data_IF_666003073850
#
_entry.id   IF_666003073850
#
_cell.length_a   1.000
_cell.length_b   1.000
_cell.length_c   1.000
_cell.angle_alpha   90.00
_cell.angle_beta   90.00
_cell.angle_gamma   90.00
#
_symmetry.space_group_name_H-M   'P 1'
#
loop_
_entity.id
_entity.type
_entity.pdbx_description
1 polymer ?
#
# COMPACT_ATOMS: atom_id res chain seq x y z
N UNK A 1 27.18 -10.84 -17.50
CA UNK A 1 26.13 -10.92 -17.04
C UNK A 1 25.78 -9.60 -16.45
N UNK A 2 24.32 -9.23 -16.38
CA UNK A 2 24.03 -7.97 -15.94
C UNK A 2 23.98 -7.79 -14.74
N UNK A 3 24.81 -7.12 -13.92
CA UNK A 3 25.34 -7.90 -12.66
C UNK A 3 23.68 -6.73 -11.69
N UNK A 4 23.40 -7.85 -10.50
CA UNK A 4 22.46 -7.27 -9.92
C UNK A 4 23.01 -6.69 -8.29
N UNK A 5 22.74 -5.07 -8.00
CA UNK A 5 22.83 -4.31 -7.22
C UNK A 5 22.05 -4.99 -5.57
N UNK A 6 22.81 -4.77 -5.11
CA UNK A 6 22.59 -5.03 -3.63
C UNK A 6 22.10 -4.01 -2.47
N UNK A 7 21.37 -3.53 -2.42
CA UNK A 7 20.45 -2.12 -1.25
C UNK A 7 20.66 -2.64 0.07
N UNK A 8 21.58 -2.18 1.17
CA UNK A 8 21.26 -3.02 2.41
C UNK A 8 20.83 -1.25 3.77
N UNK A 9 20.12 -1.75 4.52
CA UNK A 9 19.94 -0.93 5.38
C UNK A 9 21.42 -0.65 6.40
N UNK A 10 21.82 0.64 7.23
CA UNK A 10 22.60 0.88 7.95
C UNK A 10 22.03 1.57 9.39
N UNK A 11 22.62 0.93 10.15
CA UNK A 11 22.16 1.47 11.51
C UNK A 11 23.10 2.55 12.15
N UNK A 12 24.38 2.72 11.69
CA UNK A 12 24.98 3.51 12.08
C UNK A 12 26.24 4.18 11.01
N UNK A 13 26.95 4.88 10.87
CA UNK A 13 27.97 5.69 9.29
C UNK A 13 28.71 4.89 9.38
N UNK A 14 29.45 4.14 10.79
CA UNK A 14 30.79 3.05 10.24
C UNK A 14 30.27 1.84 9.65
N UNK A 15 28.77 1.40 9.64
CA UNK A 15 28.33 0.02 9.01
C UNK A 15 28.94 0.35 7.54
N UNK A 16 28.83 1.59 6.71
CA UNK A 16 29.32 1.56 5.64
C UNK A 16 30.52 0.92 5.63
N UNK A 17 31.24 1.85 6.13
CA UNK A 17 32.97 1.06 6.10
C UNK A 17 32.87 -0.19 6.08
N UNK A 18 32.24 -1.00 7.20
CA UNK A 18 32.54 -2.28 7.62
C UNK A 18 32.00 -3.19 6.77
N UNK A 19 30.41 -2.70 6.02
CA UNK A 19 30.21 -3.16 4.78
C UNK A 19 30.91 -3.63 3.25
N UNK A 20 31.40 -2.23 3.32
CA UNK A 20 32.29 -2.28 1.66
C UNK A 20 33.32 -2.69 1.90
N UNK A 21 34.01 -3.48 3.40
CA UNK A 21 35.25 -4.06 3.62
C UNK A 21 34.91 -5.43 3.15
N UNK A 22 33.81 -5.79 3.67
CA UNK A 22 33.72 -7.10 3.83
C UNK A 22 32.71 -8.07 2.48
N UNK A 23 32.66 -6.91 1.89
CA UNK A 23 31.24 -7.63 0.84
C UNK A 23 31.14 -6.42 -0.60
N UNK A 24 30.46 -6.93 -2.06
CA UNK A 24 30.48 -6.20 -2.54
C UNK A 24 29.57 -4.93 -2.57
N UNK A 25 28.70 -4.80 -1.95
CA UNK A 25 27.48 -3.95 -1.43
C UNK A 25 27.90 -2.41 -1.42
N UNK A 26 27.25 -1.63 -2.27
CA UNK A 26 27.86 0.06 -2.52
C UNK A 26 26.64 0.98 -2.40
N UNK A 27 25.36 0.24 -1.95
CA UNK A 27 24.44 0.65 -1.87
C UNK A 27 23.25 0.24 -0.48
N UNK A 28 23.42 1.89 0.12
CA UNK A 28 23.03 1.70 1.41
C UNK A 28 21.91 2.88 1.71
N UNK A 29 21.20 2.25 3.10
CA UNK A 29 19.72 3.24 2.95
C UNK A 29 19.50 3.45 4.32
N UNK A 30 19.27 4.34 5.19
CA UNK A 30 18.94 5.07 6.45
C UNK A 30 17.38 4.97 6.62
N UNK A 31 16.56 4.82 7.81
CA UNK A 31 15.30 5.26 7.77
C UNK A 31 15.07 6.75 8.51
N UNK A 32 14.62 7.26 8.12
CA UNK A 32 14.14 9.10 8.56
C UNK A 32 14.03 8.85 9.72
N UNK A 33 13.00 8.01 10.39
CA UNK A 33 13.12 8.02 11.70
C UNK A 33 14.34 8.27 12.97
N UNK A 34 15.40 8.05 11.99
CA UNK A 34 16.60 8.52 13.26
C UNK A 34 16.91 9.62 12.89
N UNK A 35 16.26 10.80 12.08
CA UNK A 35 16.18 11.68 11.99
C UNK A 35 15.45 12.60 12.79
N UNK A 36 14.53 12.48 13.57
CA UNK A 36 13.50 13.08 14.43
C UNK A 36 14.18 13.44 15.55
N UNK A 37 13.62 14.86 15.71
CA UNK A 37 13.74 15.46 16.59
C UNK A 37 14.90 16.42 16.16
N UNK A 38 15.27 16.92 14.66
CA UNK A 38 16.23 17.70 14.34
C UNK A 38 17.36 17.36 14.41
N UNK A 39 18.16 16.43 14.83
CA UNK A 39 18.96 15.99 14.70
C UNK A 39 19.34 15.50 13.20
N UNK A 40 19.69 16.67 12.18
CA UNK A 40 19.90 16.38 10.60
C UNK A 40 21.26 16.09 10.86
N UNK A 41 22.14 17.22 11.30
CA UNK A 41 23.69 16.70 10.88
C UNK A 41 24.23 15.17 10.93
N UNK A 42 23.46 14.80 11.94
CA UNK A 42 23.95 13.19 11.52
C UNK A 42 24.56 12.92 10.20
N UNK A 43 22.86 13.20 9.36
CA UNK A 43 23.05 13.02 7.61
C UNK A 43 24.46 12.67 7.50
N UNK A 44 25.20 13.76 7.29
CA UNK A 44 26.42 14.26 7.23
C UNK A 44 27.54 13.27 8.23
N UNK A 45 27.28 12.82 8.46
CA UNK A 45 28.38 11.12 8.93
C UNK A 45 28.16 10.37 8.08
N UNK A 46 26.30 9.85 7.89
CA UNK A 46 26.38 8.82 6.60
C UNK A 46 26.93 9.24 4.90
N UNK A 47 26.64 10.47 5.13
CA UNK A 47 26.90 10.82 3.52
C UNK A 47 28.80 11.29 3.53
N UNK A 48 29.61 11.09 4.55
CA UNK A 48 30.73 11.27 4.54
C UNK A 48 31.26 9.80 4.30
N UNK A 49 30.87 9.03 5.06
CA UNK A 49 31.76 7.55 5.14
C UNK A 49 31.14 6.79 4.02
N UNK A 50 29.85 7.42 2.94
CA UNK A 50 29.61 6.75 1.72
C UNK A 50 30.49 7.28 0.67
N UNK A 51 30.73 8.71 0.89
CA UNK A 51 32.05 9.22 -0.05
C UNK A 51 33.31 8.09 0.00
N UNK A 52 33.73 8.36 1.60
CA UNK A 52 34.88 7.98 1.42
C UNK A 52 35.36 6.40 1.40
N UNK A 53 33.87 5.53 0.83
CA UNK A 53 34.09 3.95 0.48
C UNK A 53 33.62 3.78 -1.41
N UNK A 54 33.16 5.21 -1.59
CA UNK A 54 33.04 5.04 -2.94
C UNK A 54 31.39 4.92 -3.41
N UNK A 55 30.59 4.48 -2.13
CA UNK A 55 29.36 4.27 -2.08
C UNK A 55 28.31 4.93 -2.35
N UNK A 56 26.94 4.70 -2.29
CA UNK A 56 25.79 5.63 -2.23
C UNK A 56 25.04 5.87 -1.19
N UNK A 57 24.54 6.83 -1.08
CA UNK A 57 23.60 6.76 0.47
C UNK A 57 22.15 7.12 0.39
N UNK A 58 21.53 6.68 1.05
CA UNK A 58 19.83 6.84 0.65
C UNK A 58 18.86 7.20 1.79
N UNK A 59 18.29 7.76 1.87
CA UNK A 59 17.14 7.82 3.43
C UNK A 59 15.68 8.03 2.88
N UNK A 60 15.50 6.53 3.58
CA UNK A 60 14.33 5.57 2.96
C UNK A 60 13.14 6.74 4.37
N UNK A 61 12.16 6.68 3.58
CA UNK A 61 10.94 7.31 4.33
C UNK A 61 9.82 6.23 4.89
N UNK A 62 9.96 4.90 4.94
CA UNK A 62 9.46 3.60 5.50
C UNK A 62 8.41 3.99 6.40
N UNK A 63 7.63 4.72 6.51
CA UNK A 63 6.44 4.64 7.49
C UNK A 63 5.47 5.10 6.71
N UNK A 64 4.27 5.58 7.55
CA UNK A 64 2.97 6.26 7.24
C UNK A 64 3.33 7.87 8.07
N UNK A 65 3.18 8.85 7.38
CA UNK A 65 3.55 10.01 7.46
C UNK A 65 1.87 10.50 8.22
N UNK A 66 1.77 11.18 8.71
CA UNK A 66 0.67 11.65 9.36
C UNK A 66 0.93 12.92 9.79
N UNK A 67 -0.32 13.41 9.92
CA UNK A 67 -0.36 15.58 9.27
C UNK A 67 0.47 15.83 10.45
N UNK A 68 0.77 15.43 11.50
CA UNK A 68 1.69 16.37 12.88
C UNK A 68 3.29 15.93 12.19
N UNK A 69 3.20 15.24 11.59
CA UNK A 69 4.72 14.94 11.06
C UNK A 69 5.71 15.85 9.52
N UNK A 70 4.23 16.41 8.59
CA UNK A 70 4.39 16.96 7.36
C UNK A 70 5.34 18.53 8.14
N UNK A 71 5.34 19.52 8.93
CA UNK A 71 6.03 20.17 9.29
C UNK A 71 7.23 20.16 9.58
N UNK A 72 8.13 19.02 10.35
CA UNK A 72 9.39 18.19 10.34
C UNK A 72 9.81 17.89 9.10
N UNK A 73 9.12 16.76 8.36
CA UNK A 73 9.36 16.07 7.16
C UNK A 73 10.04 17.20 6.17
N UNK A 74 8.86 18.28 5.61
CA UNK A 74 9.35 19.37 5.17
C UNK A 74 10.38 20.35 4.83
N UNK A 75 11.02 20.46 6.53
CA UNK A 75 12.38 20.96 7.12
C UNK A 75 13.17 20.16 6.49
N UNK A 76 13.19 18.76 6.90
CA UNK A 76 13.88 17.89 6.36
C UNK A 76 14.53 17.77 5.37
N UNK A 77 13.52 17.41 4.36
CA UNK A 77 13.42 17.40 2.34
C UNK A 77 14.27 18.45 2.50
N UNK A 78 13.88 19.71 2.93
CA UNK A 78 14.72 21.47 2.64
C UNK A 78 16.61 21.00 3.22
N UNK A 79 16.87 20.32 4.07
CA UNK A 79 17.92 20.27 4.36
C UNK A 79 18.63 19.31 4.15
N UNK A 80 18.11 18.12 3.50
CA UNK A 80 18.61 16.87 2.63
C UNK A 80 18.74 17.67 1.19
N UNK A 81 18.34 18.83 0.58
CA UNK A 81 18.95 19.28 -0.64
C UNK A 81 20.61 19.92 -0.52
N UNK A 82 21.36 20.27 0.53
CA UNK A 82 22.45 20.64 0.65
C UNK A 82 23.58 19.29 1.30
N UNK A 83 22.41 17.96 1.79
CA UNK A 83 23.36 17.13 2.50
C UNK A 83 24.16 16.59 1.75
N UNK A 84 23.63 15.96 0.34
CA UNK A 84 24.71 15.19 0.02
C UNK A 84 24.45 13.62 -0.27
N UNK A 85 22.94 13.76 0.03
CA UNK A 85 22.68 12.69 -0.06
C UNK A 85 22.15 12.02 -1.49
N UNK A 86 22.62 10.68 -2.34
CA UNK A 86 22.37 10.46 -3.79
C UNK A 86 20.57 10.18 -4.21
N UNK A 87 19.79 9.47 -2.94
CA UNK A 87 18.49 9.68 -3.54
C UNK A 87 17.13 9.11 -1.84
N UNK A 88 16.21 8.84 -2.30
CA UNK A 88 15.37 8.21 -1.04
C UNK A 88 14.25 7.47 -1.53
N UNK A 89 13.87 6.53 -1.16
CA UNK A 89 12.67 5.76 -0.75
C UNK A 89 11.78 6.33 0.02
N UNK A 90 10.46 6.07 -0.99
CA UNK A 90 9.48 6.90 -0.68
C UNK A 90 8.28 5.65 -0.94
N UNK A 91 7.45 6.03 0.19
CA UNK A 91 6.19 4.98 0.22
C UNK A 91 4.57 6.28 0.66
N UNK A 92 4.92 7.34 0.26
CA UNK A 92 3.85 8.27 0.77
C UNK A 92 3.75 9.74 -0.47
N UNK A 93 2.30 9.65 -1.24
CA UNK A 93 2.34 10.88 -2.21
C UNK A 93 2.54 12.12 -1.30
N UNK A 94 2.81 12.34 0.19
CA UNK A 94 2.85 13.83 0.62
C UNK A 94 4.61 14.03 0.19
N UNK A 95 5.49 12.88 0.09
CA UNK A 95 6.56 13.23 0.05
C UNK A 95 7.39 13.34 -1.30
N UNK A 96 6.24 12.64 -2.11
CA UNK A 96 6.43 12.63 -3.66
C UNK A 96 6.14 14.06 -4.30
N UNK A 97 4.93 14.80 -3.55
CA UNK A 97 4.68 15.95 -3.84
C UNK A 97 5.48 17.00 -3.16
N UNK A 98 6.01 16.43 -1.81
CA UNK A 98 7.20 17.70 -1.85
C UNK A 98 8.20 18.05 -2.04
N UNK A 99 9.06 16.60 -2.78
CA UNK A 99 9.86 16.65 -3.63
C UNK A 99 9.74 17.15 -5.01
N UNK A 100 8.34 16.99 -5.45
CA UNK A 100 8.15 18.21 -6.72
C UNK A 100 8.22 19.46 -6.65
N UNK A 101 7.53 19.77 -5.05
CA UNK A 101 7.17 21.24 -5.24
C UNK A 101 8.77 21.91 -4.95
N UNK A 102 9.36 21.42 -3.91
CA UNK A 102 11.39 22.08 -3.72
C UNK A 102 11.70 21.79 -4.78
N UNK A 103 11.38 21.41 -5.72
CA UNK A 103 12.57 20.60 -6.82
C UNK A 103 13.93 20.39 -6.46
N UNK A 104 13.57 18.99 -5.60
CA UNK A 104 14.12 18.23 -5.14
C UNK A 104 15.61 17.49 -6.06
N UNK A 105 16.77 17.43 -5.56
CA UNK A 105 17.24 16.71 -7.18
C UNK A 105 18.07 15.47 -6.68
N UNK A 106 16.69 14.94 -5.70
CA UNK A 106 17.54 13.58 -5.74
C UNK A 106 16.59 12.68 -6.56
N UNK A 107 17.60 10.93 -6.33
CA UNK A 107 17.16 10.42 -7.33
C UNK A 107 15.80 9.70 -6.31
N UNK A 108 14.33 9.24 -6.84
CA UNK A 108 13.31 8.85 -6.66
C UNK A 108 13.40 7.55 -6.63
N UNK A 109 13.68 6.99 -5.39
CA UNK A 109 12.70 5.51 -5.11
C UNK A 109 11.38 4.95 -4.63
N UNK A 110 10.58 3.84 -5.78
CA UNK A 110 9.37 4.01 -5.35
C UNK A 110 9.48 2.47 -4.15
N UNK A 111 9.56 2.44 -3.40
CA UNK A 111 9.30 1.23 -2.06
C UNK A 111 7.95 0.86 -2.61
N UNK A 112 7.79 -0.69 -2.11
CA UNK A 112 7.34 -2.06 -2.29
C UNK A 112 5.77 -1.30 -1.39
N UNK A 113 6.17 -0.52 -0.47
CA UNK A 113 4.70 0.14 0.14
C UNK A 113 3.71 0.86 -0.05
N UNK A 114 4.67 1.70 -1.40
CA UNK A 114 3.56 2.11 -2.35
C UNK A 114 2.47 1.24 -2.60
N UNK A 115 2.20 0.19 -3.30
CA UNK A 115 1.24 -0.44 -3.89
C UNK A 115 0.85 -0.70 -4.94
N UNK A 116 2.12 -0.66 -5.74
CA UNK A 116 2.12 -0.89 -7.35
C UNK A 116 2.25 -2.05 -7.70
N UNK A 117 1.27 -2.56 -8.09
CA UNK A 117 0.47 -3.86 -8.38
C UNK A 117 0.82 -4.26 -10.03
N UNK A 118 0.41 -3.21 -10.83
CA UNK A 118 0.53 -3.26 -12.27
C UNK A 118 0.96 -2.38 -12.94
N UNK A 119 1.25 -2.38 -14.35
CA UNK A 119 1.70 -1.50 -15.10
C UNK A 119 0.70 0.02 -15.12
N UNK A 120 -0.76 0.13 -14.80
CA UNK A 120 -1.54 1.30 -14.63
C UNK A 120 -1.18 2.30 -13.46
N UNK A 121 -0.66 1.59 -12.44
CA UNK A 121 -0.07 1.96 -11.40
C UNK A 121 1.62 3.16 -11.98
N UNK A 122 2.06 1.81 -12.71
CA UNK A 122 3.57 2.53 -12.97
C UNK A 122 3.21 3.64 -13.94
N UNK A 123 2.14 3.63 -14.76
CA UNK A 123 2.33 4.81 -15.51
C UNK A 123 1.47 5.59 -15.04
N UNK A 124 0.65 5.46 -14.27
CA UNK A 124 0.48 6.60 -12.70
C UNK A 124 1.47 7.28 -12.46
N UNK A 125 2.46 6.83 -11.61
CA UNK A 125 4.15 7.15 -10.91
C UNK A 125 4.91 7.89 -12.05
N UNK A 126 4.97 7.81 -13.48
CA UNK A 126 5.87 7.89 -14.26
C UNK A 126 4.92 9.50 -14.82
N UNK A 127 3.72 9.22 -14.93
CA UNK A 127 3.05 10.66 -15.24
C UNK A 127 3.06 11.99 -14.27
N UNK A 128 3.07 10.93 -12.78
CA UNK A 128 2.96 11.99 -11.66
C UNK A 128 4.24 12.90 -11.49
N UNK A 129 5.35 11.88 -11.46
CA UNK A 129 6.49 12.72 -11.12
C UNK A 129 7.90 11.62 -11.74
N UNK A 130 8.76 12.38 -12.32
CA UNK A 130 10.01 11.28 -12.90
C UNK A 130 10.06 10.24 -11.56
N UNK A 131 10.42 9.08 -11.80
CA UNK A 131 10.80 7.89 -10.90
C UNK A 131 12.10 7.61 -11.54
N UNK A 132 12.96 7.25 -10.71
CA UNK A 132 14.32 6.72 -10.81
C UNK A 132 14.23 4.90 -10.75
N UNK A 133 13.29 4.64 -10.10
CA UNK A 133 13.27 2.80 -9.68
C UNK A 133 12.45 2.61 -8.96
N UNK A 134 11.55 1.69 -9.36
CA UNK A 134 10.81 0.64 -8.45
C UNK A 134 11.17 -0.45 -7.31
N UNK A 135 10.58 -0.81 -6.40
CA UNK A 135 10.91 -1.96 -5.71
C UNK A 135 8.93 -2.52 -5.89
N UNK A 136 9.04 -3.61 -6.49
CA UNK A 136 8.24 -4.43 -6.28
C UNK A 136 7.89 -4.67 -5.52
N UNK A 137 6.20 -5.16 -5.00
CA UNK A 137 5.69 -5.36 -3.90
C UNK A 137 5.82 -7.16 -4.07
N UNK A 138 5.42 -7.20 -2.62
CA UNK A 138 5.40 -8.79 -2.38
C UNK A 138 4.32 -9.78 -3.08
N UNK A 139 3.28 -9.28 -3.43
CA UNK A 139 2.11 -10.02 -3.93
C UNK A 139 2.32 -10.09 -5.21
N UNK A 140 3.30 -9.46 -6.09
CA UNK A 140 3.76 -9.74 -7.71
C UNK A 140 4.49 -11.05 -8.05
N UNK A 141 3.90 -12.15 -8.90
CA UNK A 141 4.49 -13.09 -9.29
C UNK A 141 5.36 -13.23 -10.06
N UNK A 142 6.41 -13.68 -10.04
CA UNK A 142 7.44 -13.12 -10.74
C UNK A 142 7.32 -13.80 -12.87
N UNK A 143 6.58 -14.13 -13.19
CA UNK A 143 5.71 -13.79 -14.35
C UNK A 143 4.98 -12.35 -14.61
N UNK A 144 4.69 -11.88 -13.75
CA UNK A 144 4.22 -10.41 -13.85
C UNK A 144 5.21 -9.55 -13.88
N UNK A 145 6.67 -9.81 -13.02
CA UNK A 145 8.06 -8.90 -13.02
C UNK A 145 8.31 -8.91 -14.36
N UNK A 146 8.26 -10.37 -15.38
CA UNK A 146 8.80 -10.10 -16.48
C UNK A 146 8.19 -9.42 -17.49
N UNK A 147 6.60 -9.41 -17.18
CA UNK A 147 5.76 -8.45 -18.28
C UNK A 147 6.47 -7.39 -17.54
N UNK A 148 5.79 -6.90 -16.66
CA UNK A 148 6.32 -5.17 -16.21
C UNK A 148 7.87 -4.88 -16.81
N UNK A 149 8.50 -5.44 -16.80
CA UNK A 149 10.14 -5.11 -17.45
C UNK A 149 10.39 -4.89 -18.46
N UNK A 150 9.36 -5.89 -19.46
CA UNK A 150 9.14 -5.47 -21.05
C UNK A 150 8.72 -4.27 -21.28
N UNK A 151 7.39 -4.02 -20.26
CA UNK A 151 6.62 -2.85 -20.62
C UNK A 151 7.38 -1.18 -20.03
N UNK A 152 8.29 -1.60 -19.47
CA UNK A 152 8.58 -0.29 -18.33
C UNK A 152 10.35 -0.39 -18.97
N UNK A 153 10.57 0.69 -18.43
CA UNK A 153 12.62 1.64 -18.89
C UNK A 153 13.09 1.63 -17.36
N UNK A 154 12.04 1.69 -16.32
CA UNK A 154 12.70 2.12 -15.21
C UNK A 154 13.01 0.34 -14.77
N UNK A 155 14.36 0.93 -13.84
CA UNK A 155 14.93 -0.01 -12.95
C UNK A 155 14.31 -0.67 -12.20
N UNK A 156 13.80 -1.94 -11.80
CA UNK A 156 13.16 -2.87 -11.14
C UNK A 156 13.33 -3.63 -9.79
N UNK A 157 13.38 -3.46 -8.42
CA UNK A 157 13.97 -3.90 -7.79
C UNK A 157 12.85 -5.15 -7.03
N UNK A 158 14.02 -5.95 -6.52
CA UNK A 158 12.53 -6.98 -5.45
C UNK A 158 13.09 -6.28 -3.69
N UNK A 159 12.36 -7.13 -3.01
CA UNK A 159 12.58 -6.96 -1.50
C UNK A 159 13.79 -8.26 -1.23
N UNK A 160 14.57 -8.38 -0.81
CA UNK A 160 15.34 -9.75 -0.04
C UNK A 160 14.46 -11.24 -0.16
N UNK A 161 13.43 -10.83 1.05
CA UNK A 161 12.53 -11.87 1.08
C UNK A 161 11.86 -12.64 -0.12
N UNK A 162 11.88 -11.86 -1.00
CA UNK A 162 10.99 -12.92 -2.08
C UNK A 162 12.27 -13.43 -3.46
N UNK A 163 13.31 -13.42 -3.02
CA UNK A 163 14.83 -13.72 -4.01
C UNK A 163 14.97 -14.81 -3.57
N UNK A 164 15.22 -15.74 -2.54
CA UNK A 164 15.13 -17.10 -2.42
C UNK A 164 14.44 -18.22 -3.34
N UNK A 165 13.15 -17.25 -2.98
CA UNK A 165 12.24 -17.96 -3.93
C UNK A 165 12.43 -18.36 -5.89
N UNK A 166 12.18 -17.20 -6.86
CA UNK A 166 12.81 -17.23 -7.65
C UNK A 166 14.22 -16.39 -8.05
N UNK A 167 15.36 -16.30 -7.67
CA UNK A 167 16.61 -16.26 -7.88
C UNK A 167 17.06 -16.81 -9.45
N UNK A 168 17.10 -17.93 -9.39
CA UNK A 168 17.35 -18.45 -10.72
C UNK A 168 16.09 -18.20 -11.55
N UNK A 169 15.42 -17.67 -11.65
CA UNK A 169 14.42 -17.19 -12.40
C UNK A 169 14.82 -16.00 -12.90
N UNK A 170 14.83 -14.87 -11.73
CA UNK A 170 14.79 -13.82 -12.14
C UNK A 170 16.35 -13.59 -12.74
N UNK A 171 17.38 -14.13 -11.98
CA UNK A 171 18.74 -14.11 -12.86
C UNK A 171 19.17 -14.33 -14.18
N UNK A 172 17.94 -15.45 -14.43
CA UNK A 172 18.02 -15.50 -16.23
C UNK A 172 17.13 -15.09 -17.43
N UNK A 173 16.07 -14.16 -16.43
CA UNK A 173 15.35 -13.69 -17.09
C UNK A 173 15.35 -12.22 -17.11
N UNK A 174 16.78 -11.95 -16.18
CA UNK A 174 17.10 -10.38 -16.17
C UNK A 174 15.97 -9.17 -15.63
N UNK A 175 14.72 -10.09 -15.04
CA UNK A 175 13.69 -9.40 -14.69
C UNK A 175 13.73 -8.48 -13.49
N UNK A 176 15.06 -8.31 -12.92
CA UNK A 176 15.71 -6.94 -12.31
C UNK A 176 16.56 -6.47 -12.30
N UNK A 177 17.05 -5.30 -11.28
CA UNK A 177 18.20 -4.66 -11.65
C UNK A 177 18.62 -4.81 -10.46
N UNK A 178 18.01 -4.67 -9.04
CA UNK A 178 18.42 -4.63 -7.87
C UNK A 178 17.74 -5.81 -7.12
N UNK A 179 18.16 -5.77 -5.49
CA UNK A 179 17.53 -6.35 -4.72
C UNK A 179 17.88 -5.40 -3.41
N UNK A 180 16.91 -5.13 -2.59
CA UNK A 180 16.88 -4.54 -1.47
C UNK A 180 16.74 -5.44 -0.47
N UNK A 181 17.62 -5.61 0.88
CA UNK A 181 17.78 -6.18 2.33
C UNK A 181 16.76 -5.21 2.50
N UNK A 182 15.56 -5.98 3.15
CA UNK A 182 14.55 -5.24 4.32
C UNK A 182 14.71 -6.50 5.25
N UNK A 183 14.08 -5.60 6.19
CA UNK A 183 13.84 -6.66 7.81
C UNK A 183 14.30 -5.36 8.40
N UNK A 184 13.40 -6.07 10.02
CA UNK A 184 14.17 -5.41 11.39
C UNK A 184 15.24 -6.53 11.88
N UNK A 185 16.23 -5.93 11.84
CA UNK A 185 17.85 -6.26 11.77
C UNK A 185 17.90 -5.83 13.60
N UNK A 186 18.35 -6.81 13.98
CA UNK A 186 18.61 -6.53 15.15
C UNK A 186 20.42 -5.42 15.49
N UNK A 187 21.01 -6.33 14.98
CA UNK A 187 22.60 -5.99 14.92
C UNK A 187 23.22 -5.42 13.79
N UNK A 188 24.18 -4.64 13.25
CA UNK A 188 24.81 -4.40 12.47
C UNK A 188 25.46 -5.90 11.82
N UNK A 189 25.92 -6.76 12.39
CA UNK A 189 26.13 -8.14 12.10
C UNK A 189 25.23 -8.86 11.40
N UNK A 190 23.82 -9.03 12.07
CA UNK A 190 22.98 -9.28 11.40
C UNK A 190 22.90 -9.09 9.53
N UNK A 191 22.71 -7.97 9.56
CA UNK A 191 22.89 -7.05 8.35
C UNK A 191 23.82 -7.64 7.09
N UNK A 192 25.20 -7.36 7.87
CA UNK A 192 26.35 -8.26 7.06
C UNK A 192 26.10 -9.70 6.82
N UNK A 193 25.95 -10.46 7.62
CA UNK A 193 25.07 -11.81 7.53
C UNK A 193 24.18 -11.91 6.63
N UNK A 194 23.29 -10.47 6.17
CA UNK A 194 22.32 -10.93 4.99
C UNK A 194 22.96 -10.20 4.02
N UNK A 195 23.71 -9.74 3.76
CA UNK A 195 24.36 -9.11 2.39
C UNK A 195 25.14 -10.17 2.37
N UNK A 196 26.03 -11.27 2.45
CA UNK A 196 26.71 -12.24 2.29
C UNK A 196 26.01 -13.02 1.89
N UNK A 197 24.95 -13.54 2.41
CA UNK A 197 23.74 -14.23 2.19
C UNK A 197 23.52 -14.30 0.90
N UNK A 198 22.93 -12.85 0.66
CA UNK A 198 22.01 -12.24 -0.57
C UNK A 198 23.23 -12.69 -2.01
N UNK A 199 24.62 -12.07 -1.38
CA UNK A 199 25.69 -12.43 -2.66
C UNK A 199 25.93 -13.91 -2.91
N UNK A 200 25.75 -14.59 -1.87
CA UNK A 200 25.85 -16.14 -2.21
C UNK A 200 24.72 -16.42 -2.88
N UNK A 201 23.47 -16.09 -2.89
CA UNK A 201 22.28 -16.65 -3.30
C UNK A 201 22.25 -16.06 -4.97
N UNK A 202 22.91 -14.97 -5.48
CA UNK A 202 22.79 -14.25 -6.76
C UNK A 202 24.12 -14.82 -7.62
N UNK A 203 25.36 -15.54 -6.49
CA UNK A 203 26.30 -16.00 -7.11
C UNK A 203 26.09 -17.39 -7.65
N UNK A 204 25.01 -18.56 -6.37
CA UNK A 204 24.93 -19.90 -6.82
C UNK A 204 23.57 -20.11 -6.43
N UNK A 205 22.98 -19.66 -7.19
CA UNK A 205 21.29 -19.54 -6.90
C UNK A 205 20.53 -20.86 -6.95
N UNK A 206 21.17 -22.13 -8.36
CA UNK A 206 20.51 -23.42 -8.23
C UNK A 206 20.84 -24.31 -6.63
N UNK A 207 22.01 -23.74 -5.66
CA UNK A 207 22.36 -24.50 -4.38
C UNK A 207 20.90 -24.01 -3.60
N UNK A 208 20.50 -22.89 -3.67
CA UNK A 208 19.70 -22.24 -2.33
C UNK A 208 17.96 -22.57 -2.77
N UNK A 209 17.73 -23.26 -3.57
CA UNK A 209 15.99 -23.86 -4.11
C UNK A 209 15.89 -24.43 -3.45
N UNK A 210 16.65 -25.49 -2.76
CA UNK A 210 16.31 -26.42 -1.43
C UNK A 210 16.28 -26.11 -0.53
N UNK A 211 17.02 -25.68 -0.16
CA UNK A 211 17.56 -24.73 0.85
C UNK A 211 16.48 -24.29 1.90
N UNK A 212 15.49 -24.48 2.92
CA UNK A 212 14.67 -23.71 3.73
C UNK A 212 15.93 -22.85 4.73
N UNK A 213 15.77 -21.69 4.10
CA UNK A 213 16.81 -20.65 4.73
C UNK A 213 16.21 -20.06 5.91
N UNK A 214 16.93 -20.14 6.75
CA UNK A 214 17.15 -20.06 8.43
C UNK A 214 16.02 -18.30 8.39
N UNK A 215 14.83 -17.93 7.59
CA UNK A 215 14.67 -16.55 8.03
C UNK A 215 13.27 -17.12 8.41
N UNK A 216 13.84 -17.42 10.23
CA UNK A 216 12.59 -17.42 11.28
C UNK A 216 12.24 -16.07 11.56
N UNK A 217 12.15 -14.86 11.03
CA UNK A 217 12.02 -14.20 11.31
C UNK A 217 10.62 -13.21 10.21
N UNK A 218 10.90 -13.82 8.93
CA UNK A 218 10.31 -13.30 7.99
C UNK A 218 8.58 -13.69 7.76
N UNK A 219 8.89 -14.60 8.22
CA UNK A 219 6.94 -15.55 8.79
C UNK A 219 6.09 -15.00 9.93
N UNK A 220 6.50 -14.10 10.41
CA UNK A 220 6.03 -13.04 11.53
C UNK A 220 5.83 -11.60 10.77
N UNK A 221 6.20 -11.18 10.22
CA UNK A 221 5.40 -10.01 9.55
C UNK A 221 4.61 -10.18 8.47
N UNK A 222 4.64 -11.32 7.89
CA UNK A 222 3.25 -11.75 6.39
C UNK A 222 1.94 -11.66 7.28
N UNK A 223 2.06 -12.10 8.61
CA UNK A 223 0.69 -12.96 9.30
C UNK A 223 0.25 -11.49 10.36
N UNK A 224 1.22 -10.17 10.00
CA UNK A 224 0.64 -9.23 10.60
C UNK A 224 -0.25 -8.26 9.79
N UNK A 225 0.05 -8.34 8.48
CA UNK A 225 -0.45 -7.48 6.82
C UNK A 225 -2.32 -8.41 6.57
N UNK A 226 -2.08 -9.49 7.18
CA UNK A 226 -3.36 -10.37 6.34
C UNK A 226 -4.59 -10.32 7.49
N UNK A 227 -4.74 -8.96 8.51
CA UNK A 227 -5.71 -9.27 9.26
C UNK A 227 -7.28 -8.75 8.46
N UNK A 228 -7.56 -8.69 7.40
CA UNK A 228 -8.57 -8.55 6.66
C UNK A 228 -9.29 -10.04 5.81
N UNK A 229 -8.64 -10.69 4.89
CA UNK A 229 -9.44 -11.95 5.02
C UNK A 229 -9.00 -13.38 5.82
N UNK A 230 -10.31 -13.87 6.02
CA UNK A 230 -10.62 -14.53 6.83
C UNK A 230 -10.49 -16.30 6.16
N UNK A 231 -9.44 -15.83 5.20
CA UNK A 231 -8.69 -17.57 4.67
C UNK A 231 -7.10 -17.26 4.48
N UNK A 232 -6.17 -18.12 5.45
CA UNK A 232 -5.11 -18.06 5.17
C UNK A 232 -4.93 -19.63 4.94
N UNK A 233 -4.76 -19.35 3.41
CA UNK A 233 -4.43 -20.75 2.91
C UNK A 233 -2.60 -20.48 3.03
N UNK A 234 -2.46 -22.00 3.97
CA UNK A 234 -0.86 -22.14 4.22
C UNK A 234 -0.72 -23.36 2.71
N UNK A 235 0.35 -22.96 2.49
CA UNK A 235 1.60 -23.30 1.11
C UNK A 235 1.81 -24.05 1.30
N UNK A 236 1.48 -25.32 2.47
CA UNK A 236 1.54 -26.74 3.25
C UNK A 236 0.41 -27.57 3.08
N UNK A 237 -0.54 -27.54 3.35
CA UNK A 237 -1.77 -27.59 2.66
C UNK A 237 -2.34 -28.33 4.49
N UNK A 238 -1.27 -27.80 5.76
CA UNK A 238 -1.97 -28.21 6.96
C UNK A 238 -2.62 -26.88 7.65
N UNK A 239 -3.89 -28.01 7.91
CA UNK A 239 -5.32 -27.14 8.49
C UNK A 239 -4.74 -26.57 9.80
N UNK A 240 -4.27 -25.31 9.44
CA UNK A 240 -4.15 -23.97 10.76
C UNK A 240 -5.89 -24.50 11.88
N UNK A 241 -5.65 -25.10 12.55
CA UNK A 241 -6.64 -25.08 13.73
C UNK A 241 -6.45 -24.03 14.22
N UNK A 242 -6.85 -22.94 14.25
CA UNK A 242 -7.23 -21.41 15.02
C UNK A 242 -7.33 -21.98 16.41
N UNK A 243 -6.62 -21.81 17.06
CA UNK A 243 -6.79 -22.03 18.72
C UNK A 243 -7.65 -20.74 19.06
N UNK A 244 -8.98 -21.48 19.23
CA UNK A 244 -10.36 -20.93 19.76
C UNK A 244 -10.28 -19.50 20.52
N UNK A 245 -8.65 -19.57 21.48
CA UNK A 245 -8.43 -18.73 22.25
C UNK A 245 -7.83 -17.80 21.99
N UNK A 246 -8.73 -16.85 20.78
CA UNK A 246 -9.04 -15.76 20.78
C UNK A 246 -10.72 -15.39 21.64
N UNK A 247 -9.57 -14.84 22.79
CA UNK A 247 -10.94 -14.06 23.61
C UNK A 247 -11.79 -13.33 22.62
N UNK A 248 -13.08 -14.16 22.50
CA UNK A 248 -13.83 -13.28 21.42
C UNK A 248 -13.89 -12.24 22.22
N UNK A 249 -13.43 -10.92 21.94
CA UNK A 249 -14.28 -9.36 22.22
C UNK A 249 -15.66 -9.93 22.05
N UNK A 250 -16.03 -10.50 23.29
CA UNK A 250 -17.15 -10.42 23.11
C UNK A 250 -17.56 -8.97 23.41
N UNK A 251 -17.72 -7.83 22.22
CA UNK A 251 -18.58 -6.57 22.65
C UNK A 251 -19.68 -7.10 23.80
N UNK A 252 -19.71 -6.69 24.55
CA UNK A 252 -20.62 -6.78 25.15
C UNK A 252 -21.83 -5.77 24.97
N UNK A 253 -22.31 -5.62 24.03
CA UNK A 253 -23.67 -5.31 23.31
C UNK A 253 -24.61 -5.30 24.47
N UNK A 254 -24.75 -5.84 25.36
CA UNK A 254 -25.49 -5.97 26.76
C UNK A 254 -25.07 -4.66 28.05
N UNK A 255 -23.79 -4.27 27.56
CA UNK A 255 -23.35 -2.94 28.34
C UNK A 255 -23.36 -1.84 27.46
N UNK A 256 -23.61 -1.53 26.29
CA UNK A 256 -23.88 -0.36 25.92
C UNK A 256 -26.22 -0.59 26.01
N UNK A 257 -25.77 -0.15 27.02
CA UNK A 257 -27.14 0.40 27.23
C UNK A 257 -27.65 1.79 26.62
N UNK A 258 -27.97 1.30 25.49
CA UNK A 258 -28.55 2.18 24.56
C UNK A 258 -29.83 3.16 25.72
N UNK A 259 -29.21 4.47 26.05
CA UNK A 259 -29.80 5.41 26.59
C UNK A 259 -31.20 5.09 25.82
N UNK A 260 -32.15 4.97 26.23
CA UNK A 260 -33.34 5.32 25.41
C UNK A 260 -33.64 6.37 24.60
N UNK A 261 -33.69 5.92 23.17
CA UNK A 261 -33.46 6.99 22.09
C UNK A 261 -32.03 7.41 21.83
N UNK A 262 -30.98 6.57 21.28
CA UNK A 262 -30.19 7.09 20.58
C UNK A 262 -31.46 7.75 19.18
N UNK A 263 -31.59 8.97 19.34
CA UNK A 263 -32.07 9.41 18.06
C UNK A 263 -31.21 9.77 17.13
N UNK A 264 -31.57 9.04 16.28
CA UNK A 264 -30.57 8.47 15.07
C UNK A 264 -31.13 10.32 14.57
N UNK A 265 -30.53 11.02 14.60
CA UNK A 265 -30.51 12.59 14.20
C UNK A 265 -30.34 12.18 12.95
N UNK A 266 -30.86 13.14 11.74
CA UNK A 266 -30.14 13.18 10.43
C UNK A 266 -29.07 13.82 10.18
N UNK A 267 -28.27 14.13 11.28
CA UNK A 267 -26.76 14.26 11.97
C UNK A 267 -25.68 12.85 11.18
N UNK A 268 -26.23 11.91 11.86
CA UNK A 268 -25.49 10.46 11.79
C UNK A 268 -25.85 9.09 10.52
N UNK A 269 -24.92 9.08 9.90
CA UNK A 269 -25.17 8.35 9.04
C UNK A 269 -24.14 7.41 8.92
N UNK A 270 -24.67 5.30 8.89
CA UNK A 270 -23.90 4.51 8.87
C UNK A 270 -23.21 4.05 7.51
N UNK A 271 -22.35 4.31 7.22
CA UNK A 271 -21.72 3.98 6.08
C UNK A 271 -20.71 2.23 6.80
N UNK A 272 -21.61 1.09 6.13
CA UNK A 272 -21.08 -0.25 6.30
C UNK A 272 -20.61 -1.05 4.83
N UNK A 273 -19.48 -1.48 5.27
CA UNK A 273 -19.10 -2.42 4.44
C UNK A 273 -19.42 -4.22 4.75
N UNK A 274 -19.80 -4.48 3.66
CA UNK A 274 -20.36 -5.88 3.80
C UNK A 274 -19.52 -7.07 3.19
N UNK A 275 -19.27 -8.06 3.14
CA UNK A 275 -18.59 -9.27 3.04
C UNK A 275 -18.77 -10.36 2.66
N UNK A 276 -20.66 -10.08 3.46
CA UNK A 276 -21.45 -11.44 3.09
C UNK A 276 -23.17 -11.13 3.07
N UNK A 277 -23.50 -11.75 2.18
CA UNK A 277 -25.24 -12.06 1.92
C UNK A 277 -26.00 -12.14 3.60
N UNK A 278 -25.15 -12.86 4.03
CA UNK A 278 -25.69 -13.46 5.49
C UNK A 278 -26.02 -12.10 6.34
N UNK A 279 -25.22 -10.72 5.87
CA UNK A 279 -25.03 -9.90 7.09
C UNK A 279 -26.31 -8.69 6.25
N UNK A 280 -26.47 -8.69 5.06
CA UNK A 280 -28.02 -8.28 4.79
C UNK A 280 -29.01 -8.72 5.31
N UNK A 281 -29.15 -10.06 5.88
CA UNK A 281 -30.55 -10.33 5.99
C UNK A 281 -30.64 -10.21 7.95
N UNK A 282 -29.35 -9.76 8.28
CA UNK A 282 -29.45 -9.54 9.68
C UNK A 282 -29.54 -8.32 9.84
N UNK A 283 -29.06 -7.14 8.33
CA UNK A 283 -29.26 -5.62 8.88
C UNK A 283 -31.03 -5.34 8.71
N UNK A 284 -31.54 -6.18 7.42
CA UNK A 284 -32.99 -6.42 7.26
C UNK A 284 -33.60 -6.80 8.67
N UNK A 285 -33.35 -7.37 9.68
CA UNK A 285 -33.94 -7.73 10.86
C UNK A 285 -33.52 -6.36 11.45
N UNK A 286 -32.92 -6.11 12.09
CA UNK A 286 -32.76 -4.90 12.28
C UNK A 286 -33.45 -3.57 11.90
N UNK A 287 -33.36 -3.38 10.94
CA UNK A 287 -34.00 -2.10 10.37
C UNK A 287 -35.56 -1.99 10.50
N UNK A 288 -36.17 -3.22 10.40
CA UNK A 288 -37.51 -3.91 10.81
C UNK A 288 -37.85 -3.44 12.60
N UNK A 289 -36.55 -3.99 13.08
CA UNK A 289 -36.71 -3.74 14.51
C UNK A 289 -37.04 -2.52 15.34
N UNK A 290 -35.98 -1.69 14.56
CA UNK A 290 -35.62 -0.14 14.92
C UNK A 290 -36.99 0.37 14.27
N UNK A 291 -37.79 0.40 13.26
CA UNK A 291 -38.47 0.78 12.73
C UNK A 291 -38.07 2.17 11.74
N UNK A 292 -36.83 2.41 11.76
CA UNK A 292 -35.88 3.16 10.50
C UNK A 292 -34.77 2.60 9.92
N UNK A 293 -34.37 3.49 8.86
CA UNK A 293 -32.97 3.11 8.05
C UNK A 293 -31.75 3.78 8.48
N UNK A 294 -31.17 3.72 9.66
CA UNK A 294 -29.85 4.20 9.85
C UNK A 294 -28.31 4.34 8.87
N UNK A 295 -29.02 3.42 7.61
CA UNK A 295 -27.77 3.26 7.08
C UNK A 295 -27.95 3.90 5.82
N UNK A 296 -26.67 5.09 5.57
CA UNK A 296 -26.47 5.81 4.43
C UNK A 296 -25.92 5.29 2.86
N UNK A 297 -25.01 4.38 3.54
CA UNK A 297 -24.53 3.69 2.06
C UNK A 297 -23.66 2.33 2.71
N UNK A 298 -23.98 1.46 1.58
CA UNK A 298 -23.79 0.48 1.46
C UNK A 298 -22.42 -0.41 0.79
N UNK A 299 -21.26 -0.62 1.02
CA UNK A 299 -19.76 -0.59 0.24
C UNK A 299 -20.16 -2.41 0.13
N UNK A 300 -19.78 -2.93 -1.34
CA UNK A 300 -19.77 -4.17 -1.50
C UNK A 300 -19.05 -4.32 -3.09
N UNK A 301 -18.20 -5.38 -2.88
CA UNK A 301 -17.20 -6.12 -4.69
C UNK A 301 -16.33 -6.07 -4.09
N UNK A 302 -15.56 -6.01 -3.60
CA UNK A 302 -14.02 -6.08 -3.25
C UNK A 302 -13.43 -7.34 -3.38
N UNK A 303 -13.41 -7.75 -4.90
CA UNK A 303 -13.17 -9.00 -5.70
C UNK A 303 -11.27 -8.77 -5.43
N UNK A 304 -11.34 -9.64 -5.07
CA UNK A 304 -10.19 -10.35 -4.34
C UNK A 304 -9.39 -10.99 -5.56
N UNK A 305 -9.77 -11.90 -6.22
CA UNK A 305 -9.37 -12.65 -7.44
C UNK A 305 -10.31 -13.07 -8.58
N UNK A 306 -9.57 -12.95 -9.83
CA UNK A 306 -10.37 -13.64 -11.05
C UNK A 306 -10.84 -14.57 -11.12
N UNK A 307 -10.47 -15.41 -9.86
CA UNK A 307 -11.82 -17.03 -9.77
C UNK A 307 -13.19 -16.44 -9.23
N UNK A 308 -13.58 -15.00 -8.33
CA UNK A 308 -14.35 -14.74 -8.00
C UNK A 308 -15.33 -13.89 -8.52
N UNK A 309 -14.45 -13.60 -10.09
CA UNK A 309 -15.30 -12.99 -11.04
C UNK A 309 -16.11 -14.14 -12.49
N UNK A 310 -15.27 -15.20 -12.37
CA UNK A 310 -15.88 -16.35 -13.16
C UNK A 310 -17.12 -17.67 -11.94
N UNK A 311 -17.43 -16.77 -10.60
CA UNK A 311 -18.64 -17.50 -10.09
C UNK A 311 -20.07 -16.50 -10.47
N UNK A 312 -20.74 -17.49 -10.95
CA UNK A 312 -22.19 -16.57 -11.10
C UNK A 312 -22.90 -16.27 -10.06
N UNK A 313 -22.37 -16.68 -8.72
CA UNK A 313 -22.71 -16.38 -7.22
C UNK A 313 -22.58 -14.81 -7.12
N UNK A 314 -21.25 -14.37 -7.51
CA UNK A 314 -20.64 -12.94 -7.50
C UNK A 314 -21.99 -11.96 -8.20
N UNK A 315 -22.42 -12.13 -9.06
CA UNK A 315 -23.41 -11.17 -9.82
C UNK A 315 -25.10 -11.29 -9.26
N UNK A 316 -24.95 -12.33 -8.65
CA UNK A 316 -26.50 -13.07 -7.83
C UNK A 316 -26.06 -11.82 -6.90
N UNK A 317 -25.72 -12.06 -5.85
CA UNK A 317 -24.91 -11.70 -4.41
C UNK A 317 -25.23 -10.25 -5.21
N UNK A 318 -24.08 -9.77 -5.92
CA UNK A 318 -24.35 -8.46 -6.17
C UNK A 318 -25.85 -7.60 -6.82
N UNK A 319 -26.84 -8.32 -6.97
CA UNK A 319 -28.01 -8.15 -7.22
C UNK A 319 -28.82 -7.89 -6.22
N UNK A 320 -28.46 -9.08 -5.00
CA UNK A 320 -29.49 -8.77 -4.18
C UNK A 320 -28.87 -7.80 -2.60
N UNK A 321 -27.59 -7.52 -3.23
CA UNK A 321 -26.90 -5.93 -2.40
C UNK A 321 -27.74 -4.75 -3.19
N UNK A 322 -27.99 -5.03 -4.50
CA UNK A 322 -29.09 -3.94 -4.98
C UNK A 322 -30.17 -3.75 -5.00
N UNK A 323 -30.80 -4.51 -4.75
CA UNK A 323 -31.94 -5.14 -4.96
C UNK A 323 -32.20 -4.10 -3.40
N UNK A 324 -31.57 -4.87 -2.22
CA UNK A 324 -31.37 -4.68 -0.76
C UNK A 324 -31.25 -2.94 -0.92
N UNK A 325 -30.68 -2.51 -1.10
CA UNK A 325 -30.30 -1.03 -1.09
C UNK A 325 -31.52 -0.16 -1.74
N UNK A 326 -31.86 -0.26 -2.92
CA UNK A 326 -33.18 0.23 -3.43
C UNK A 326 -34.24 0.22 -2.58
N UNK A 327 -34.74 -1.23 -2.09
CA UNK A 327 -35.65 -1.13 -1.21
C UNK A 327 -35.50 -0.31 0.05
N UNK A 328 -34.65 -0.18 0.47
CA UNK A 328 -34.51 0.79 1.91
C UNK A 328 -33.48 1.96 1.61
N UNK A 329 -33.68 2.42 0.31
CA UNK A 329 -33.24 3.71 0.15
C UNK A 329 -32.02 3.99 0.41
N UNK A 330 -30.92 3.28 0.66
CA UNK A 330 -29.76 2.96 0.77
C UNK A 330 -28.62 3.18 -0.14
N UNK A 331 -27.92 4.08 -0.23
CA UNK A 331 -26.75 4.04 -1.37
C UNK A 331 -25.86 3.22 -0.97
N UNK A 332 -25.79 2.32 -2.81
CA UNK A 332 -24.77 1.07 -2.60
C UNK A 332 -23.64 1.47 -3.80
N UNK A 333 -22.71 1.12 -3.19
CA UNK A 333 -21.06 1.75 -3.63
C UNK A 333 -20.67 0.76 -3.99
N UNK A 334 -19.86 0.30 -5.18
CA UNK A 334 -19.22 -0.76 -5.79
C UNK A 334 -17.41 -0.38 -5.18
N UNK A 335 -17.05 -1.62 -4.44
CA UNK A 335 -15.65 -1.37 -4.32
C UNK A 335 -14.55 -2.51 -4.89
N UNK A 336 -13.48 -1.06 -5.30
CA UNK A 336 -12.49 -2.09 -6.26
C UNK A 336 -11.61 -3.34 -5.36
N UNK A 337 -10.93 -4.16 -5.87
CA UNK A 337 -9.54 -4.39 -5.45
C UNK A 337 -8.48 -3.71 -4.54
N UNK A 338 -8.11 -4.11 -3.60
CA UNK A 338 -6.79 -3.10 -3.03
C UNK A 338 -5.54 -3.77 -3.75
N UNK A 339 -5.51 -5.19 -4.04
CA UNK A 339 -4.59 -6.02 -4.13
C UNK A 339 -5.40 -6.16 -5.82
N UNK A 340 -4.55 -5.75 -6.87
CA UNK A 340 -4.60 -5.80 -8.07
C UNK A 340 -3.74 -6.44 -9.06
N UNK A 341 -3.27 -7.44 -9.39
CA UNK A 341 -1.79 -7.77 -10.21
C UNK A 341 -2.21 -7.39 -11.56
N UNK A 342 -0.75 -7.46 -11.77
CA UNK A 342 -1.28 -7.12 -13.52
C UNK A 342 -1.53 -8.29 -14.53
N UNK A 343 -1.63 -9.71 -13.90
CA UNK A 343 -2.03 -10.44 -14.91
C UNK A 343 -3.86 -10.13 -14.86
N UNK A 344 -4.30 -10.10 -14.11
CA UNK A 344 -5.58 -9.59 -13.61
C UNK A 344 -6.49 -8.66 -13.90
N UNK A 345 -5.48 -7.32 -13.97
CA UNK A 345 -6.12 -5.97 -14.20
C UNK A 345 -6.99 -5.73 -15.37
N UNK A 346 -7.16 -6.31 -16.09
CA UNK A 346 -7.83 -5.94 -17.50
C UNK A 346 -8.92 -6.59 -17.58
N UNK A 347 -8.68 -7.68 -17.16
CA UNK A 347 -10.43 -8.29 -16.81
C UNK A 347 -10.97 -7.90 -15.91
N UNK A 348 -10.67 -7.51 -14.65
CA UNK A 348 -11.72 -7.07 -13.33
C UNK A 348 -11.89 -5.42 -13.62
N UNK A 349 -10.26 -4.30 -14.35
CA UNK A 349 -11.13 -3.39 -14.79
C UNK A 349 -12.39 -3.51 -15.56
N UNK A 350 -12.49 -4.51 -16.96
CA UNK A 350 -13.57 -4.34 -17.64
C UNK A 350 -14.49 -4.98 -17.21
N UNK A 351 -14.91 -5.87 -16.29
CA UNK A 351 -15.79 -6.70 -15.51
C UNK A 351 -16.57 -5.30 -14.54
N UNK A 352 -15.59 -4.83 -13.64
CA UNK A 352 -16.07 -3.33 -13.14
C UNK A 352 -17.03 -2.69 -13.68
N UNK A 353 -15.46 -1.98 -14.62
CA UNK A 353 -16.79 -1.33 -15.99
C UNK A 353 -17.87 -1.33 -16.55
N UNK A 354 -18.08 -2.58 -16.78
CA UNK A 354 -19.38 -3.30 -17.93
C UNK A 354 -20.63 -2.36 -16.26
N UNK A 355 -20.25 -3.33 -15.19
CA UNK A 355 -20.90 -3.24 -14.04
C UNK A 355 -21.38 -1.76 -13.43
N UNK A 356 -20.75 -0.74 -13.91
CA UNK A 356 -20.90 0.86 -13.78
C UNK A 356 -21.51 0.76 -14.48
N UNK A 357 -22.00 1.04 -16.16
CA UNK A 357 -22.64 1.13 -17.13
C UNK A 357 -23.94 0.55 -17.21
N UNK A 358 -24.11 -0.62 -16.02
CA UNK A 358 -25.06 -1.42 -15.97
C UNK A 358 -26.59 -0.68 -15.57
N UNK A 359 -27.63 -0.90 -15.97
CA UNK A 359 -28.85 -0.54 -15.27
C UNK A 359 -29.28 -1.54 -14.49
N UNK A 360 -29.46 -1.30 -13.11
CA UNK A 360 -29.03 0.07 -12.18
C UNK A 360 -27.67 -0.34 -11.87
N UNK A 361 -27.24 1.00 -12.46
CA UNK A 361 -25.63 1.27 -11.98
C UNK A 361 -25.49 1.32 -10.55
N UNK A 362 -23.75 0.93 -10.00
CA UNK A 362 -24.06 1.55 -8.95
C UNK A 362 -23.94 2.79 -7.96
N UNK A 363 -24.33 3.21 -7.35
CA UNK A 363 -24.58 5.29 -6.85
C UNK A 363 -22.71 6.26 -6.85
N UNK A 364 -21.99 5.12 -6.68
CA UNK A 364 -20.41 5.54 -6.44
C UNK A 364 -19.69 4.41 -6.62
N UNK A 365 -18.10 4.63 -7.29
CA UNK A 365 -16.97 3.43 -7.00
C UNK A 365 -16.36 4.12 -5.69
N UNK A 366 -15.46 2.63 -4.62
CA UNK A 366 -14.46 3.14 -4.28
C UNK A 366 -13.37 2.17 -4.48
N UNK A 367 -12.37 3.19 -5.21
CA UNK A 367 -11.33 2.75 -5.80
C UNK A 367 -10.14 2.45 -4.37
N UNK A 368 -9.81 1.33 -4.31
CA UNK A 368 -8.68 0.91 -3.32
C UNK A 368 -6.92 0.39 -4.00
N UNK A 369 -7.18 0.31 -5.24
CA UNK A 369 -5.76 0.59 -5.83
C UNK A 369 -5.75 1.43 -6.84
N UNK A 370 -4.14 1.89 -6.80
CA UNK A 370 -3.56 2.98 -8.00
C UNK A 370 -3.52 3.04 -9.13
N UNK A 371 -3.56 2.13 -9.24
CA UNK A 371 -3.14 1.51 -11.17
C UNK A 371 -5.07 1.78 -11.51
N UNK A 372 -5.73 1.35 -10.69
CA UNK A 372 -7.31 1.41 -11.02
C UNK A 372 -7.90 2.66 -11.27
N UNK A 373 -7.73 3.62 -9.97
CA UNK A 373 -7.32 5.06 -10.09
C UNK A 373 -7.05 5.92 -11.57
N UNK A 374 -5.50 5.12 -11.86
CA UNK A 374 -5.26 6.22 -12.84
C UNK A 374 -6.12 5.75 -14.10
N UNK A 375 -6.62 4.21 -14.49
CA UNK A 375 -7.10 4.12 -15.54
C UNK A 375 -8.57 4.62 -15.38
N UNK A 376 -9.46 4.56 -14.57
CA UNK A 376 -10.55 4.91 -13.96
C UNK A 376 -10.81 6.70 -14.64
N UNK A 377 -9.46 7.47 -14.29
CA UNK A 377 -9.53 8.67 -14.11
C UNK A 377 -9.36 9.22 -15.95
N UNK A 378 -9.03 8.55 -16.36
CA UNK A 378 -8.70 8.67 -17.94
C UNK A 378 -9.39 8.09 -18.99
N UNK A 379 -10.09 7.30 -18.08
CA UNK A 379 -11.73 6.35 -19.06
C UNK A 379 -12.57 7.59 -19.27
N UNK A 380 -12.94 7.80 -20.78
CA UNK A 380 -13.82 8.81 -20.67
C UNK A 380 -15.28 8.30 -20.60
N UNK A 381 -15.70 6.82 -20.48
CA UNK A 381 -16.78 6.17 -20.60
C UNK A 381 -17.64 6.17 -19.19
N UNK A 382 -16.20 5.93 -18.12
CA UNK A 382 -17.01 5.82 -16.78
C UNK A 382 -16.57 6.74 -15.62
N UNK A 383 -15.24 8.34 -16.41
CA UNK A 383 -14.36 8.66 -15.31
C UNK A 383 -15.70 10.24 -14.72
N UNK A 384 -17.23 9.71 -15.05
CA UNK A 384 -17.90 11.10 -14.36
C UNK A 384 -18.92 10.33 -13.54
N UNK A 385 -18.77 9.18 -13.54
CA UNK A 385 -18.92 8.49 -12.51
C UNK A 385 -18.38 9.05 -10.55
N UNK A 386 -19.39 9.59 -9.84
CA UNK A 386 -18.88 9.56 -8.64
C UNK A 386 -18.17 8.58 -7.94
N UNK A 387 -16.61 8.86 -7.41
CA UNK A 387 -15.93 8.00 -6.72
C UNK A 387 -15.52 8.39 -5.28
N UNK A 388 -15.38 7.60 -4.62
CA UNK A 388 -14.36 7.80 -3.08
C UNK A 388 -12.94 6.97 -3.12
N UNK A 389 -12.00 7.72 -2.26
CA UNK A 389 -10.70 6.72 -2.28
C UNK A 389 -10.74 5.71 -1.21
N UNK A 390 -10.65 4.73 -1.90
CA UNK A 390 -10.88 3.86 -0.44
C UNK A 390 -9.13 3.65 0.12
N UNK A 391 -9.64 2.36 1.25
CA UNK A 391 -8.01 2.55 2.04
C UNK A 391 -7.02 1.84 1.81
N UNK A 392 -6.80 0.84 0.46
CA UNK A 392 -6.15 0.75 -0.69
C UNK A 392 -5.25 1.73 -0.72
N UNK A 393 -5.93 3.04 -1.08
CA UNK A 393 -5.13 3.84 -1.46
C UNK A 393 -4.50 4.61 0.00
N UNK A 394 -3.00 4.62 0.45
CA UNK A 394 -2.99 5.13 1.51
C UNK A 394 -2.90 6.97 1.73
N UNK A 395 -3.88 7.23 1.98
CA UNK A 395 -3.99 8.85 2.12
C UNK A 395 -4.35 9.19 3.41
N UNK A 396 -3.26 9.69 4.20
CA UNK A 396 -3.18 9.49 5.77
C UNK A 396 -2.53 11.28 6.17
N UNK A 397 -2.57 12.08 5.08
CA UNK A 397 -2.95 13.37 5.72
C UNK A 397 -3.29 14.25 4.45
N UNK A 398 -3.25 15.19 4.66
CA UNK A 398 -3.97 16.72 3.58
C UNK A 398 -2.98 16.58 2.09
N UNK A 399 -1.41 16.47 2.41
CA UNK A 399 -0.77 16.65 1.40
C UNK A 399 -1.20 15.35 0.06
N UNK A 400 -1.00 14.30 0.54
CA UNK A 400 -1.36 13.31 -0.32
C UNK A 400 -2.60 13.31 -0.94
N UNK A 401 -3.55 14.00 0.04
CA UNK A 401 -5.29 13.85 -0.53
C UNK A 401 -5.28 14.96 -1.48
N UNK A 402 -5.06 16.36 -1.38
CA UNK A 402 -4.18 17.03 -2.19
C UNK A 402 -3.53 16.92 -3.16
N UNK A 403 -2.51 16.04 -3.33
CA UNK A 403 -1.83 15.62 -4.53
C UNK A 403 -2.78 14.56 -5.55
N UNK A 404 -3.57 13.99 -4.64
CA UNK A 404 -4.64 13.08 -5.91
C UNK A 404 -6.08 14.24 -6.33
N UNK A 405 -6.21 14.81 -5.60
CA UNK A 405 -7.50 15.63 -5.96
C UNK A 405 -7.05 16.79 -7.09
N UNK A 406 -5.96 17.09 -6.88
CA UNK A 406 -4.96 17.99 -8.18
C UNK A 406 -5.24 17.25 -9.51
N UNK A 407 -5.54 15.39 -9.55
CA UNK A 407 -5.48 15.00 -11.20
C UNK A 407 -6.75 14.64 -11.14
N UNK A 408 -7.81 14.19 -10.06
CA UNK A 408 -9.41 14.27 -10.29
C UNK A 408 -9.94 14.54 -9.27
N UNK A 409 -11.30 15.08 -9.29
CA UNK A 409 -11.86 15.49 -7.64
C UNK A 409 -12.23 14.34 -7.31
N UNK A 410 -11.88 14.35 -5.84
CA UNK A 410 -12.13 13.39 -4.81
C UNK A 410 -13.47 13.95 -4.20
N UNK A 411 -14.37 13.01 -4.36
CA UNK A 411 -15.80 14.01 -3.64
C UNK A 411 -15.77 13.20 -2.38
N UNK A 412 -15.37 11.97 -1.63
CA UNK A 412 -15.17 11.61 -0.25
C UNK A 412 -13.56 10.44 -0.21
N UNK A 413 -13.29 10.58 1.34
CA UNK A 413 -11.85 9.65 0.85
C UNK A 413 -12.13 9.42 2.82
N UNK A 414 -11.85 7.82 2.49
CA UNK A 414 -11.94 6.76 3.55
C UNK A 414 -10.57 7.02 5.14
N UNK A 415 -11.36 7.31 5.92
CA UNK A 415 -10.00 7.60 7.62
C UNK A 415 -10.32 6.36 7.71
N UNK A 416 -10.48 5.40 7.47
CA UNK A 416 -10.79 3.93 8.62
C UNK A 416 -9.20 3.52 9.05
N UNK A 417 -8.13 3.95 7.93
CA UNK A 417 -6.56 4.08 7.78
C UNK A 417 -5.97 4.27 9.02
N UNK A 418 -6.19 5.20 9.30
CA UNK A 418 -6.09 6.08 10.14
C UNK A 418 -5.85 5.52 11.85
N UNK A 419 -4.84 5.29 12.30
CA UNK A 419 -4.76 4.20 13.47
C UNK A 419 -5.16 5.30 14.83
N UNK A 420 -5.42 6.16 14.31
CA UNK A 420 -5.89 7.79 15.64
C UNK A 420 -6.45 8.58 14.94
N UNK A 421 -7.68 8.60 15.84
CA UNK A 421 -8.76 9.68 15.63
C UNK A 421 -8.22 11.05 15.70
N UNK A 422 -7.09 11.36 16.38
CA UNK A 422 -6.59 12.88 16.41
C UNK A 422 -6.06 13.40 14.99
N UNK A 423 -5.41 12.67 14.33
CA UNK A 423 -4.66 12.64 13.09
C UNK A 423 -5.48 12.77 12.40
N UNK A 424 -6.62 12.11 12.24
CA UNK A 424 -7.80 12.22 11.20
C UNK A 424 -8.20 13.09 11.14
N UNK A 425 -8.75 14.11 12.57
CA UNK A 425 -9.35 15.40 12.76
C UNK A 425 -8.19 16.74 12.29
N UNK A 426 -7.44 16.58 12.55
CA UNK A 426 -6.50 17.43 12.13
C UNK A 426 -6.05 17.47 10.59
N UNK A 427 -5.98 15.96 9.64
CA UNK A 427 -6.12 16.07 8.43
C UNK A 427 -7.23 17.11 7.73
N UNK A 428 -8.70 16.34 8.71
CA UNK A 428 -9.93 16.83 7.82
C UNK A 428 -10.19 18.50 8.33
N UNK A 429 -9.51 19.28 8.91
CA UNK A 429 -9.62 20.79 9.63
C UNK A 429 -8.39 21.06 8.62
N UNK A 430 -7.37 20.81 8.39
CA UNK A 430 -6.63 21.43 6.99
C UNK A 430 -7.46 21.15 6.19
N UNK A 431 -7.77 20.05 5.67
CA UNK A 431 -8.47 19.76 3.97
C UNK A 431 -9.66 20.94 4.12
N UNK A 432 -10.38 20.96 4.96
CA UNK A 432 -11.61 21.63 4.90
C UNK A 432 -11.15 23.34 5.05
N UNK A 433 -10.24 23.61 5.57
CA UNK A 433 -9.52 24.87 5.16
C UNK A 433 -9.18 25.29 3.90
N UNK A 434 -8.51 24.48 3.13
CA UNK A 434 -7.72 24.02 1.82
C UNK A 434 -8.73 24.26 0.87
N UNK A 435 -10.08 23.65 0.58
CA UNK A 435 -10.95 23.10 -0.22
C UNK A 435 -11.83 23.37 0.28
N UNK A 436 -12.56 24.87 0.45
CA UNK A 436 -13.63 25.17 1.41
C UNK A 436 -14.64 24.42 0.50
N UNK A 437 -15.27 24.01 -0.62
CA UNK A 437 -16.20 24.02 -0.88
C UNK A 437 -16.81 22.22 -1.14
N UNK A 438 -15.74 21.39 -0.61
CA UNK A 438 -16.70 20.09 -0.63
C UNK A 438 -17.50 19.24 0.87
N UNK A 439 -18.12 18.59 0.73
CA UNK A 439 -18.82 18.31 1.79
C UNK A 439 -17.62 17.08 2.27
N UNK A 440 -17.31 16.57 3.28
CA UNK A 440 -17.04 15.48 3.96
C UNK A 440 -17.62 15.06 5.16
#
# INVERSE_FOLDING_TARGET
MKEIFITAPVKKPEDILTFCKHTGCRDFYVYYKKFLNGNFDYVKEFVNNARISGSTIFINFKHDIIEEELPEIKKFLKYLKSSGIDGIYINSFAVLEAIKVFKLPFKVIIDSYFDIHNLAGIDFINNFHKVDEIIITEEIYLKNIVKIKQFTKLPLSIDSDNLPWCAEDIIKLKAIDSVVIKGKFQTSEDILEGIELIEKILDKPKLFKKQKLPFKHVRKCIYQTNHFSGEVVSAEGKDFKFNRNIQSFDWDIKRVRTPGNLLVTDKYRLNLRLTSLAQIAELEKYIKKIGCNPIYSIEYGEIVSTADLAERSFSEVLNKVKSFCKKYNIKFQLSTPSILIERDFDRVYEYEKNLLLSSPAPDSLIINNIGYFWSFINDTDINQIPFEIGQGINLLNSMSIKCLNNLAPIDTVDFTSFGDYHSAIMTLKKIKNNIPNKKY
#
